data_IF_281400723187
#
_entry.id   IF_281400723187
#
_cell.length_a   1.000
_cell.length_b   1.000
_cell.length_c   1.000
_cell.angle_alpha   90.00
_cell.angle_beta   90.00
_cell.angle_gamma   90.00
#
_symmetry.space_group_name_H-M   'P 1'
#
loop_
_entity.id
_entity.type
_entity.pdbx_description
1 polymer ?
#
# COMPACT_ATOMS: atom_id res chain seq x y z
N UNK A 1 -20.68 2.61 4.71
CA UNK A 1 -22.51 2.26 4.31
C UNK A 1 -22.81 2.16 5.51
N UNK A 2 -22.85 1.31 6.49
CA UNK A 2 -23.95 1.21 7.63
C UNK A 2 -23.54 2.57 8.80
N UNK A 3 -22.85 2.88 9.20
CA UNK A 3 -23.01 4.50 10.05
C UNK A 3 -23.61 5.37 9.20
N UNK A 4 -23.68 5.28 8.24
CA UNK A 4 -24.62 6.86 7.35
C UNK A 4 -26.39 6.82 7.63
N UNK A 5 -26.51 5.37 8.01
CA UNK A 5 -27.78 4.93 7.88
C UNK A 5 -28.33 5.23 9.41
N UNK A 6 -27.25 5.42 10.74
CA UNK A 6 -27.57 5.55 11.66
C UNK A 6 -27.40 6.80 11.98
N UNK A 7 -26.55 7.52 11.10
CA UNK A 7 -26.22 9.17 11.73
C UNK A 7 -26.37 10.14 10.53
N UNK A 8 -27.60 11.09 10.75
CA UNK A 8 -28.04 11.82 9.79
C UNK A 8 -27.13 13.17 9.32
N UNK A 9 -26.12 13.16 10.75
CA UNK A 9 -25.00 14.02 10.30
C UNK A 9 -23.94 14.01 9.67
N UNK A 10 -23.40 12.77 9.83
CA UNK A 10 -22.06 11.93 9.10
C UNK A 10 -21.72 12.74 7.50
N UNK A 11 -22.83 12.94 6.99
CA UNK A 11 -22.41 13.92 5.62
C UNK A 11 -22.25 15.42 6.06
N UNK A 12 -22.45 15.75 6.83
CA UNK A 12 -21.98 17.16 7.01
C UNK A 12 -20.74 17.37 8.01
N UNK A 13 -20.39 16.27 8.49
CA UNK A 13 -18.87 15.75 9.15
C UNK A 13 -17.63 15.41 8.17
N UNK A 14 -17.69 14.90 7.36
CA UNK A 14 -17.02 13.61 6.74
C UNK A 14 -17.18 14.47 5.19
N UNK A 15 -17.45 15.06 4.72
CA UNK A 15 -17.33 15.26 3.22
C UNK A 15 -16.37 14.95 1.75
N UNK A 16 -14.61 14.44 2.39
CA UNK A 16 -13.96 13.65 1.73
C UNK A 16 -13.99 12.07 2.20
N UNK A 17 -14.28 11.41 1.22
CA UNK A 17 -14.14 10.08 0.88
C UNK A 17 -13.06 10.00 0.63
N UNK A 18 -11.91 9.25 1.54
CA UNK A 18 -10.48 8.68 0.82
C UNK A 18 -11.07 7.04 0.40
N UNK A 19 -11.01 6.93 -1.19
CA UNK A 19 -11.13 5.90 -1.29
C UNK A 19 -9.29 5.35 -2.00
N UNK A 20 -8.85 4.40 -0.47
CA UNK A 20 -7.87 3.78 -0.58
C UNK A 20 -8.02 2.58 -1.65
N UNK A 21 -7.82 2.87 -2.47
CA UNK A 21 -7.61 2.07 -3.63
C UNK A 21 -6.17 0.95 -2.97
N UNK A 22 -6.63 -0.47 -2.70
CA UNK A 22 -5.87 -1.77 -2.18
C UNK A 22 -5.26 -2.32 -3.67
N UNK A 23 -4.78 -1.35 -4.45
CA UNK A 23 -4.70 -1.70 -5.81
C UNK A 23 -3.33 -0.73 -6.37
N UNK A 24 -2.01 -0.76 -6.36
CA UNK A 24 -1.11 -0.01 -7.04
C UNK A 24 -0.88 -0.79 -8.24
N UNK A 25 -0.76 0.40 -9.03
CA UNK A 25 0.08 -0.77 -11.21
C UNK A 25 1.57 -0.75 -10.32
N UNK A 26 1.63 -1.53 -11.26
CA UNK A 26 3.37 -2.00 -11.31
C UNK A 26 3.96 -1.39 -12.01
N UNK A 27 4.37 -0.11 -11.97
CA UNK A 27 5.29 0.98 -12.67
C UNK A 27 6.53 1.07 -11.84
N UNK A 28 7.60 1.18 -12.92
CA UNK A 28 8.79 1.76 -12.43
C UNK A 28 8.80 2.81 -11.08
N UNK A 29 8.00 3.55 -11.11
CA UNK A 29 8.46 4.84 -9.84
C UNK A 29 7.29 4.06 -8.72
N UNK A 30 6.16 3.55 -9.07
CA UNK A 30 5.62 2.86 -8.16
C UNK A 30 6.88 1.51 -7.14
N UNK A 31 7.10 0.63 -8.15
CA UNK A 31 8.59 0.45 -7.60
C UNK A 31 9.13 0.80 -6.60
N UNK A 32 9.91 2.42 -7.13
CA UNK A 32 10.74 2.81 -6.39
C UNK A 32 10.07 3.23 -5.20
N UNK A 33 8.77 3.74 -5.29
CA UNK A 33 8.03 4.37 -4.24
C UNK A 33 7.66 2.93 -2.64
N UNK A 34 7.47 1.70 -3.30
CA UNK A 34 7.60 1.00 -2.76
C UNK A 34 8.86 0.29 -1.97
N UNK A 35 9.93 0.25 -2.89
CA UNK A 35 11.28 0.10 -1.95
C UNK A 35 11.28 1.36 -1.16
N UNK A 36 11.27 2.37 -1.10
CA UNK A 36 11.39 3.38 -0.37
C UNK A 36 10.19 2.79 0.81
N UNK A 37 9.32 2.86 0.93
CA UNK A 37 8.21 2.21 2.09
C UNK A 37 9.16 0.91 2.03
N UNK A 38 9.26 -0.19 1.93
CA UNK A 38 10.48 -1.26 2.73
C UNK A 38 11.32 -0.32 3.46
N UNK A 39 12.14 0.30 3.37
CA UNK A 39 13.52 1.37 3.50
C UNK A 39 13.05 1.28 4.94
N UNK A 40 11.88 2.55 5.05
CA UNK A 40 11.34 3.13 5.86
C UNK A 40 10.81 1.98 6.80
N UNK A 41 10.21 0.99 6.73
CA UNK A 41 9.66 -0.28 7.85
C UNK A 41 10.83 -0.53 8.36
N UNK A 42 11.89 -1.03 7.43
CA UNK A 42 13.08 -1.45 7.98
C UNK A 42 14.02 -0.53 8.98
N UNK A 43 14.09 0.58 8.77
CA UNK A 43 14.40 1.53 9.57
C UNK A 43 13.67 1.64 10.90
N UNK A 44 12.03 2.07 10.74
CA UNK A 44 11.80 2.36 11.84
C UNK A 44 11.97 0.75 13.34
N UNK A 45 12.04 -0.39 12.45
CA UNK A 45 12.03 -1.84 12.77
C UNK A 45 13.34 -2.31 13.53
N UNK A 46 14.30 -1.16 13.30
CA UNK A 46 16.28 -1.47 13.34
C UNK A 46 16.24 -2.72 13.02
N UNK A 47 15.93 -2.72 11.73
CA UNK A 47 16.64 -4.16 10.76
C UNK A 47 17.51 -3.88 9.91
N UNK A 48 18.25 -4.68 9.40
CA UNK A 48 19.65 -4.68 8.51
C UNK A 48 19.49 -4.29 7.26
N UNK A 49 19.80 -3.29 6.72
CA UNK A 49 19.62 -3.03 5.15
C UNK A 49 19.15 -4.35 4.27
N UNK A 50 18.32 -4.56 3.34
CA UNK A 50 17.85 -4.72 2.63
C UNK A 50 18.66 -4.78 0.99
N UNK A 51 19.43 -5.81 0.18
CA UNK A 51 20.17 -5.73 -1.00
C UNK A 51 18.83 -5.20 -2.09
N UNK A 52 19.40 -4.67 -3.16
CA UNK A 52 18.93 -4.45 -4.45
C UNK A 52 17.87 -5.67 -4.57
N UNK A 53 18.42 -6.93 -5.12
CA UNK A 53 17.61 -8.16 -5.24
C UNK A 53 16.68 -8.85 -3.98
N UNK A 54 17.30 -8.39 -3.13
CA UNK A 54 16.20 -8.93 -1.80
C UNK A 54 14.77 -8.15 -1.78
N UNK A 55 14.84 -6.94 -1.78
CA UNK A 55 13.95 -6.11 -2.53
C UNK A 55 13.07 -6.45 -3.41
N UNK A 56 13.38 -6.47 -4.62
CA UNK A 56 13.28 -6.97 -5.59
C UNK A 56 12.24 -8.21 -5.68
N UNK A 57 12.70 -9.27 -4.99
CA UNK A 57 11.91 -10.35 -4.18
C UNK A 57 10.64 -9.98 -3.28
N UNK A 58 10.63 -9.29 -2.60
CA UNK A 58 9.70 -8.88 -1.56
C UNK A 58 8.62 -7.78 -2.68
N UNK A 59 8.85 -7.32 -3.23
CA UNK A 59 7.77 -6.44 -4.59
C UNK A 59 7.22 -7.75 -5.19
N UNK A 60 8.36 -9.03 -5.74
CA UNK A 60 7.58 -9.75 -6.85
C UNK A 60 6.41 -10.76 -5.53
N UNK A 61 6.86 -10.80 -3.71
CA UNK A 61 5.87 -11.76 -3.30
C UNK A 61 4.98 -10.71 -3.30
N UNK A 62 4.56 -9.77 -2.85
CA UNK A 62 3.40 -8.61 -2.95
C UNK A 62 2.61 -8.88 -4.01
N UNK A 63 3.16 -8.57 -5.48
CA UNK A 63 2.35 -8.88 -6.12
C UNK A 63 2.05 -10.63 -6.84
N UNK A 64 2.40 -11.05 -5.85
CA UNK A 64 1.96 -12.75 -5.89
C UNK A 64 0.40 -12.90 -5.09
N UNK A 65 0.87 -12.20 -3.93
CA UNK A 65 -0.29 -12.23 -3.31
C UNK A 65 -1.63 -11.13 -3.76
N UNK A 66 -1.37 -10.25 -4.25
CA UNK A 66 -2.33 -9.26 -5.41
C UNK A 66 -3.40 -10.24 -6.24
N UNK A 67 -3.20 -11.66 -6.15
CA UNK A 67 -3.64 -12.63 -7.17
C UNK A 67 -3.64 -11.80 -8.64
N UNK A 68 -2.35 -11.11 -8.93
CA UNK A 68 -2.51 -10.01 -10.26
C UNK A 68 -0.91 -9.46 -10.02
N UNK A 69 -0.04 -10.19 -11.42
CA UNK A 69 1.26 -9.35 -11.51
C UNK A 69 1.26 -7.84 -11.43
N UNK A 70 0.47 -7.73 -12.10
CA UNK A 70 0.61 -6.40 -12.09
C UNK A 70 0.29 -4.93 -11.35
N UNK A 71 -0.05 -6.17 -10.02
CA UNK A 71 -0.39 -5.14 -8.95
C UNK A 71 0.14 -5.33 -7.75
N UNK A 72 0.63 -4.19 -6.66
CA UNK A 72 0.74 -4.22 -5.49
C UNK A 72 0.03 -4.18 -4.28
N UNK A 73 -0.06 -5.32 -3.58
CA UNK A 73 -1.31 -5.29 -2.13
C UNK A 73 0.08 -4.14 -1.49
N UNK A 74 -0.61 -3.08 -0.46
CA UNK A 74 -0.29 -2.56 0.33
C UNK A 74 -0.18 -3.20 1.98
#
# INVERSE_FOLDING_TARGET
YLLRHYDHEFDKLFKVVADFSYRTERSADNNQLYARMIATQQQADNLKPLQAPAVARVIEAASRHADDSTKLTL
#
